data_IF_865925324363
#
_entry.id   IF_865925324363
#
_cell.length_a   1.000
_cell.length_b   1.000
_cell.length_c   1.000
_cell.angle_alpha   90.00
_cell.angle_beta   90.00
_cell.angle_gamma   90.00
#
_symmetry.space_group_name_H-M   'P 1'
#
loop_
_entity.id
_entity.type
_entity.pdbx_description
1 polymer ?
#
# COMPACT_ATOMS: atom_id res chain seq x y z
N UNK A 1 -3.20 -9.25 -5.94
CA UNK A 1 -2.83 -8.42 -6.03
C UNK A 1 -2.52 -7.00 -7.29
N UNK A 2 -2.82 -5.80 -7.05
CA UNK A 2 -2.63 -5.11 -7.74
C UNK A 2 -1.80 -3.73 -7.66
N UNK A 3 -1.59 -3.50 -8.45
CA UNK A 3 -0.06 -1.64 -8.32
C UNK A 3 -1.15 -1.08 -7.66
N UNK A 4 -2.23 -0.31 -7.43
CA UNK A 4 -2.93 0.34 -6.82
C UNK A 4 -3.27 -0.43 -5.10
N UNK A 5 -3.00 -1.36 -5.10
CA UNK A 5 -2.87 -2.14 -3.43
C UNK A 5 -1.67 -1.39 -3.45
N UNK A 6 -0.84 -1.83 -3.96
CA UNK A 6 0.87 -1.55 -3.39
C UNK A 6 0.73 -0.37 -3.37
N UNK A 7 0.64 0.59 -4.12
CA UNK A 7 0.65 2.24 -3.90
C UNK A 7 0.17 3.00 -2.63
N UNK A 8 -1.32 2.13 -2.23
CA UNK A 8 -1.79 2.55 -0.90
C UNK A 8 -1.14 2.11 -0.02
N UNK A 9 -0.67 0.80 0.15
CA UNK A 9 0.05 0.47 1.44
C UNK A 9 1.25 1.54 1.23
N UNK A 10 2.38 1.65 0.42
CA UNK A 10 3.62 2.53 0.57
C UNK A 10 2.50 4.13 0.81
N UNK A 11 1.64 4.51 0.47
CA UNK A 11 1.32 6.03 0.74
C UNK A 11 0.52 5.97 2.48
N UNK A 12 -0.23 4.43 2.48
CA UNK A 12 -0.17 4.93 4.05
C UNK A 12 0.77 4.73 5.11
N UNK A 13 2.04 3.78 4.66
CA UNK A 13 3.34 3.59 5.54
C UNK A 13 3.83 5.19 5.40
N UNK A 14 3.94 6.01 4.24
CA UNK A 14 4.47 6.98 4.17
C UNK A 14 4.07 8.74 5.16
N UNK A 15 3.19 8.21 4.82
CA UNK A 15 2.22 9.40 5.46
C UNK A 15 1.79 9.29 6.89
N UNK A 16 1.83 8.10 7.38
CA UNK A 16 2.21 7.53 8.87
C UNK A 16 -0.09 7.43 8.95
N UNK A 17 -0.83 7.43 8.30
CA UNK A 17 -2.08 7.49 8.43
C UNK A 17 -3.26 7.15 6.95
N UNK A 18 -3.90 6.56 7.37
CA UNK A 18 -5.01 6.24 6.44
C UNK A 18 -5.65 7.56 6.12
N UNK A 19 -6.20 8.12 6.63
CA UNK A 19 -6.99 9.54 6.39
C UNK A 19 -6.01 10.76 5.08
N UNK A 20 -4.73 10.63 5.55
CA UNK A 20 -3.65 11.50 4.85
C UNK A 20 -3.08 10.69 3.90
N UNK A 21 -3.43 9.05 3.91
CA UNK A 21 -2.88 8.28 2.20
C UNK A 21 -4.55 8.50 1.72
N UNK A 22 -5.34 8.70 1.77
CA UNK A 22 -6.62 8.48 1.19
C UNK A 22 -6.74 10.05 0.55
N UNK A 23 -6.05 11.56 1.22
CA UNK A 23 -6.77 12.59 0.55
C UNK A 23 -5.36 12.45 -0.89
N UNK A 24 -4.02 11.93 -0.15
CA UNK A 24 -3.11 12.23 -1.06
C UNK A 24 -3.60 11.11 -2.21
N UNK A 25 -4.24 9.95 -2.47
CA UNK A 25 -4.28 9.33 -3.72
C UNK A 25 -5.87 9.78 -4.17
N UNK A 26 -6.65 10.98 -3.62
CA UNK A 26 -7.71 10.90 -4.20
C UNK A 26 -8.48 10.40 -3.87
N UNK A 27 -8.88 9.49 -3.51
CA UNK A 27 -9.84 8.14 -2.61
C UNK A 27 -10.43 8.29 -1.28
N UNK A 28 -11.64 7.93 -0.85
CA UNK A 28 -12.10 7.97 0.34
C UNK A 28 -11.23 7.18 1.11
N UNK A 29 -11.77 7.12 2.49
CA UNK A 29 -10.99 6.05 3.38
C UNK A 29 -11.13 5.31 3.60
N UNK A 30 -12.94 4.86 3.26
CA UNK A 30 -13.14 4.08 3.16
C UNK A 30 -12.71 2.76 1.87
N UNK A 31 -12.59 3.22 0.85
CA UNK A 31 -11.94 2.87 -0.56
C UNK A 31 -10.94 1.95 -0.46
N UNK A 32 -9.47 3.17 0.43
CA UNK A 32 -8.29 3.04 0.74
C UNK A 32 -8.19 1.30 2.10
N UNK A 33 -9.37 1.33 3.13
CA UNK A 33 -9.27 0.51 4.00
C UNK A 33 -9.77 -0.59 3.32
N UNK A 34 -10.98 -0.90 1.76
CA UNK A 34 -10.97 -1.78 1.17
C UNK A 34 -9.87 -2.67 0.80
N UNK A 35 -9.05 -1.78 -0.08
CA UNK A 35 -7.85 -1.66 -0.70
C UNK A 35 -7.08 -2.97 0.08
N UNK A 36 -6.81 -2.31 1.31
CA UNK A 36 -5.73 -2.70 2.21
C UNK A 36 -6.26 -4.18 2.63
N UNK A 37 -7.79 -4.17 2.93
CA UNK A 37 -8.13 -5.42 3.33
C UNK A 37 -8.01 -6.78 2.67
N UNK A 38 -8.52 -6.38 1.11
CA UNK A 38 -8.07 -7.05 0.24
C UNK A 38 -6.66 -7.52 -0.39
N UNK A 39 -5.97 -6.63 -0.18
CA UNK A 39 -4.22 -7.35 0.06
C UNK A 39 -3.90 -8.03 1.29
N UNK A 40 -4.39 -7.58 2.33
CA UNK A 40 -4.11 -8.57 3.58
C UNK A 40 -5.48 -10.26 3.40
N UNK A 41 -6.58 -10.38 2.75
CA UNK A 41 -6.88 -11.64 2.36
C UNK A 41 -6.21 -12.41 1.79
N UNK A 42 -5.20 -11.88 0.33
CA UNK A 42 -5.21 -12.12 -0.23
C UNK A 42 -3.37 -13.29 0.45
N UNK A 43 -2.78 -12.02 0.65
CA UNK A 43 -1.54 -12.31 1.03
C UNK A 43 -1.92 -13.42 2.21
N UNK A 44 -2.64 -13.33 3.01
CA UNK A 44 -2.83 -14.36 4.62
C UNK A 44 -2.18 -13.47 5.61
N UNK A 45 -2.26 -12.26 5.67
CA UNK A 45 -1.32 -12.00 7.07
C UNK A 45 -2.16 -10.84 6.95
N UNK A 46 -2.01 -9.85 8.24
CA UNK A 46 -2.17 -8.18 8.36
C UNK A 46 -1.03 -7.64 8.06
N UNK A 47 -1.46 -6.42 7.66
CA UNK A 47 -0.01 -5.41 7.37
C UNK A 47 -0.46 -4.74 8.21
N UNK A 48 -1.32 -3.96 8.92
CA UNK A 48 -1.49 -2.95 10.13
C UNK A 48 -2.25 -3.55 11.13
N UNK A 49 -1.78 -3.02 12.22
CA UNK A 49 -2.27 -3.40 13.70
C UNK A 49 -3.51 -2.95 13.57
N UNK A 50 -4.74 -3.66 14.35
CA UNK A 50 -5.83 -3.25 14.54
C UNK A 50 -6.82 -2.60 15.80
N UNK A 51 -7.14 -1.52 16.11
CA UNK A 51 -7.26 -1.31 17.59
C UNK A 51 -7.93 0.34 17.22
N UNK A 52 -9.12 0.69 18.78
CA UNK A 52 -9.66 1.65 18.98
C UNK A 52 -8.79 2.63 19.47
N UNK A 53 -8.89 3.67 19.02
CA UNK A 53 -8.05 5.20 19.42
C UNK A 53 -6.57 5.03 18.12
N UNK A 54 -6.12 4.53 17.26
CA UNK A 54 -4.90 4.36 16.41
C UNK A 54 -4.89 5.34 15.95
N UNK A 55 -4.49 6.93 16.08
CA UNK A 55 -4.36 8.23 15.50
C UNK A 55 -3.51 8.06 14.31
N UNK A 56 -2.37 7.10 14.07
CA UNK A 56 -0.98 6.67 13.66
C UNK A 56 -1.10 5.43 13.22
N UNK A 57 -0.74 4.81 12.09
CA UNK A 57 -0.92 3.34 11.48
C UNK A 57 0.34 2.82 12.43
N UNK A 58 0.20 1.67 12.61
CA UNK A 58 1.58 0.43 13.37
C UNK A 58 1.25 -0.90 12.61
N UNK A 59 2.27 -0.61 12.20
CA UNK A 59 2.94 -2.13 11.47
C UNK A 59 2.62 -3.23 11.95
N UNK A 60 2.08 -4.37 11.54
CA UNK A 60 2.53 -5.75 12.05
C UNK A 60 3.71 -5.71 11.63
N UNK A 61 4.45 -7.25 11.87
CA UNK A 61 5.97 -7.63 11.86
C UNK A 61 6.26 -7.72 10.01
N UNK A 62 4.66 -8.33 9.87
CA UNK A 62 4.59 -8.60 8.25
C UNK A 62 5.13 -7.82 7.55
N UNK A 63 3.99 -6.74 8.41
CA UNK A 63 3.65 -5.33 7.63
C UNK A 63 5.26 -4.69 7.32
N UNK A 64 5.62 -4.66 8.32
CA UNK A 64 7.78 -4.09 8.41
C UNK A 64 8.16 -4.61 7.01
N UNK A 65 8.36 -6.23 7.19
CA UNK A 65 8.83 -6.75 6.04
C UNK A 65 8.48 -6.49 4.77
N UNK A 66 6.95 -6.10 4.74
CA UNK A 66 6.51 -6.27 3.41
C UNK A 66 7.02 -4.46 2.59
N UNK A 67 7.47 -3.55 3.53
CA UNK A 67 7.33 -2.01 3.05
C UNK A 67 8.78 -2.61 2.04
N UNK A 68 9.39 -3.10 2.33
CA UNK A 68 10.77 -3.28 1.27
C UNK A 68 10.82 -4.43 -0.17
N UNK A 69 9.53 -5.71 0.15
CA UNK A 69 8.91 -6.63 -0.54
C UNK A 69 8.00 -4.86 -1.80
N UNK A 70 7.11 -4.42 -1.56
CA UNK A 70 6.27 -3.27 -1.93
C UNK A 70 7.41 -2.00 -2.76
N UNK A 71 8.04 -1.67 -2.24
CA UNK A 71 9.15 -0.76 -2.95
C UNK A 71 9.42 -1.50 -3.97
N UNK A 72 9.64 -2.80 -3.92
CA UNK A 72 10.10 -3.33 -5.09
C UNK A 72 9.17 -3.65 -6.23
N UNK A 73 8.27 -3.98 -6.02
CA UNK A 73 6.84 -4.14 -6.78
C UNK A 73 6.71 -2.94 -7.82
N UNK A 74 6.97 -1.75 -6.33
CA UNK A 74 6.73 0.00 -7.68
C UNK A 74 7.96 -0.30 -8.45
N UNK A 75 9.08 -0.60 -8.05
CA UNK A 75 10.41 -0.35 -8.84
C UNK A 75 10.16 -0.95 -10.34
N UNK A 76 9.77 -1.92 -10.18
CA UNK A 76 9.14 -3.21 -11.26
C UNK A 76 8.40 -3.29 -12.41
N UNK A 77 7.14 -2.01 -11.48
CA UNK A 77 6.01 -1.49 -12.41
C UNK A 77 6.46 -0.04 -13.00
N UNK A 78 7.39 0.45 -12.77
CA UNK A 78 8.05 1.82 -13.30
C UNK A 78 9.08 1.15 -14.51
N UNK A 79 9.64 0.45 -13.94
CA UNK A 79 10.64 -0.33 -15.05
C UNK A 79 10.05 -0.90 -16.23
N UNK A 80 8.25 -1.60 -16.30
CA UNK A 80 7.64 -1.61 -16.71
C UNK A 80 7.11 -1.12 -17.66
N UNK A 81 6.68 0.15 -17.18
CA UNK A 81 6.28 1.04 -17.79
C UNK A 81 7.24 1.95 -18.70
N UNK A 82 8.47 1.39 -18.26
CA UNK A 82 9.62 2.75 -19.15
C UNK A 82 9.98 1.96 -20.27
N UNK A 83 9.86 0.63 -20.29
CA UNK A 83 9.79 -0.40 -21.19
C UNK A 83 9.31 -0.20 -22.51
N UNK A 84 8.41 0.61 -22.47
CA UNK A 84 7.27 1.40 -23.48
C UNK A 84 8.57 2.78 -24.39
N UNK A 85 9.38 2.77 -23.72
CA UNK A 85 10.37 4.22 -24.60
C UNK A 85 11.31 3.43 -25.56
N UNK A 86 11.71 2.00 -25.08
CA UNK A 86 12.39 0.87 -26.58
C UNK A 86 11.54 1.06 -27.59
N UNK A 87 10.73 1.02 -27.12
CA UNK A 87 10.08 0.79 -28.63
C UNK A 87 10.12 1.37 -30.38
N UNK A 88 10.17 0.52 -31.10
CA UNK A 88 11.24 0.91 -32.59
C UNK A 88 10.67 2.22 -32.90
#
# INVERSE_FOLDING_TARGET
MTFLEIEAFLKITETGSFSAAAEALYVTQPALGRRIRAMEEELGYPLFVRGKGLRKVELTRQGHAFIGIAHRWQALWNETREAALLAP
#
